data_IF_226983338534
#
_entry.id   IF_226983338534
#
_cell.length_a   1.000
_cell.length_b   1.000
_cell.length_c   1.000
_cell.angle_alpha   90.00
_cell.angle_beta   90.00
_cell.angle_gamma   90.00
#
_symmetry.space_group_name_H-M   'P 1'
#
loop_
_entity.id
_entity.type
_entity.pdbx_description
1 polymer ?
#
# COMPACT_ATOMS: atom_id res chain seq x y z
N UNK A 1 10.42 9.21 -5.97
CA UNK A 1 9.47 9.96 -5.72
C UNK A 1 7.55 9.73 -5.76
N UNK A 2 7.02 10.59 -4.92
CA UNK A 2 5.61 9.87 -4.72
C UNK A 2 4.83 11.54 -4.67
N UNK A 3 4.17 11.47 -5.49
CA UNK A 3 3.24 12.89 -4.97
C UNK A 3 1.65 12.35 -4.88
N UNK A 4 1.24 12.80 -2.94
CA UNK A 4 -0.46 12.40 -3.07
C UNK A 4 -0.03 11.17 -2.34
N UNK A 5 -0.97 10.57 -0.96
CA UNK A 5 -1.13 10.06 -0.24
C UNK A 5 -2.48 9.17 -0.48
N UNK A 6 -2.92 8.16 -0.46
CA UNK A 6 -4.51 7.69 -1.28
C UNK A 6 -5.43 9.22 -1.10
N UNK A 7 -4.72 9.79 -2.46
CA UNK A 7 -5.85 10.54 -3.17
C UNK A 7 -7.08 10.41 -3.64
N UNK A 8 -7.57 8.80 -3.15
CA UNK A 8 -9.24 8.55 -3.40
C UNK A 8 -9.87 8.81 -2.27
N UNK A 9 -9.68 9.06 -0.73
CA UNK A 9 -9.73 9.82 0.27
C UNK A 9 -9.64 11.30 0.84
N UNK A 10 -9.02 12.00 -0.23
CA UNK A 10 -8.60 13.16 -0.23
C UNK A 10 -9.94 13.90 0.40
N UNK A 11 -11.68 14.21 -0.08
CA UNK A 11 -12.74 14.27 0.27
C UNK A 11 -13.07 14.09 1.53
N UNK A 12 -12.72 13.01 2.23
CA UNK A 12 -12.97 12.63 3.45
C UNK A 12 -12.13 13.00 4.26
N UNK A 13 -10.44 13.60 4.26
CA UNK A 13 -9.60 13.49 4.72
C UNK A 13 -9.56 15.40 5.36
N UNK A 14 -9.68 16.08 3.91
CA UNK A 14 -9.47 17.53 3.87
C UNK A 14 -10.32 18.26 3.14
N UNK A 15 -11.74 17.33 3.02
CA UNK A 15 -12.48 18.03 2.24
C UNK A 15 -12.78 18.83 0.78
N UNK A 16 -11.58 17.92 0.17
CA UNK A 16 -11.10 18.42 -0.90
C UNK A 16 -11.16 17.38 -2.15
N UNK A 17 -11.61 17.62 -3.42
CA UNK A 17 -11.43 16.31 -4.61
C UNK A 17 -10.15 16.48 -5.03
N UNK A 18 -9.34 15.78 -5.66
CA UNK A 18 -8.13 15.81 -6.61
C UNK A 18 -8.93 15.03 -7.46
N UNK A 19 -9.42 15.45 -9.09
CA UNK A 19 -9.57 13.71 -9.67
C UNK A 19 -8.30 13.63 -10.12
N UNK A 20 -8.59 12.19 -11.05
CA UNK A 20 -7.44 11.32 -11.54
C UNK A 20 -6.94 11.99 -12.60
N UNK A 21 -7.55 12.75 -13.19
CA UNK A 21 -7.25 13.50 -14.88
C UNK A 21 -6.13 14.89 -14.06
N UNK A 22 -6.13 15.51 -13.11
CA UNK A 22 -5.67 16.43 -12.53
C UNK A 22 -4.45 16.23 -11.34
N UNK A 23 -4.16 15.15 -10.95
CA UNK A 23 -3.30 14.30 -10.11
C UNK A 23 -2.37 14.08 -11.48
N UNK A 24 -2.78 13.49 -12.36
CA UNK A 24 -2.00 13.08 -14.02
C UNK A 24 -1.52 14.26 -14.39
N UNK A 25 -1.82 15.62 -14.39
CA UNK A 25 -0.89 16.52 -14.95
C UNK A 25 0.11 16.89 -13.71
N UNK A 26 -0.05 16.87 -11.97
CA UNK A 26 0.66 17.06 -11.41
C UNK A 26 1.81 16.35 -11.33
N UNK A 27 1.59 15.03 -11.51
CA UNK A 27 2.59 13.81 -11.90
C UNK A 27 3.57 14.33 -13.44
N UNK A 28 2.60 14.18 -14.57
CA UNK A 28 3.47 14.68 -15.77
C UNK A 28 4.58 16.11 -15.16
N UNK A 29 4.10 16.84 -14.45
CA UNK A 29 5.00 18.55 -14.10
C UNK A 29 5.74 18.47 -13.20
N UNK A 30 5.77 17.12 -12.10
CA UNK A 30 6.37 16.39 -11.16
C UNK A 30 7.75 15.96 -12.03
N UNK A 31 7.11 15.09 -13.34
CA UNK A 31 8.73 14.47 -14.16
C UNK A 31 9.49 15.49 -14.46
N UNK A 32 8.58 16.18 -15.44
CA UNK A 32 9.66 17.39 -15.56
C UNK A 32 10.46 18.34 -15.18
N UNK A 33 10.17 18.73 -14.05
CA UNK A 33 10.96 19.29 -12.50
C UNK A 33 12.44 18.01 -12.71
N UNK A 34 11.36 16.78 -12.19
CA UNK A 34 12.54 15.96 -12.00
C UNK A 34 14.14 15.72 -13.12
N UNK A 35 13.26 15.85 -14.36
CA UNK A 35 14.11 15.82 -15.20
C UNK A 35 15.24 17.13 -15.76
N UNK A 36 14.65 18.03 -15.37
CA UNK A 36 15.61 19.33 -15.38
C UNK A 36 15.90 19.89 -13.84
N UNK A 37 16.16 19.41 -13.23
CA UNK A 37 17.11 18.62 -11.90
C UNK A 37 18.01 17.57 -11.73
N UNK A 38 18.47 17.08 -12.60
CA UNK A 38 19.16 15.87 -13.13
C UNK A 38 18.77 14.41 -12.24
N UNK A 39 17.20 14.47 -12.47
CA UNK A 39 16.81 13.36 -11.60
C UNK A 39 15.87 12.42 -12.69
N UNK A 40 16.33 12.43 -14.15
CA UNK A 40 16.22 11.86 -14.78
C UNK A 40 15.96 10.32 -14.94
N UNK A 41 16.57 9.84 -14.18
CA UNK A 41 16.34 8.12 -14.34
C UNK A 41 15.59 8.07 -12.57
N UNK A 42 15.10 8.70 -11.85
CA UNK A 42 14.33 8.58 -11.02
C UNK A 42 13.55 7.57 -11.25
N UNK A 43 12.72 7.33 -10.03
CA UNK A 43 11.77 6.43 -9.94
C UNK A 43 10.51 7.45 -9.53
N UNK A 44 9.51 7.67 -10.20
CA UNK A 44 8.35 7.96 -9.49
C UNK A 44 7.40 7.05 -9.72
N UNK A 45 6.09 7.06 -8.63
CA UNK A 45 5.93 6.24 -7.66
C UNK A 45 4.26 6.48 -7.67
N UNK A 46 3.61 6.35 -7.78
CA UNK A 46 1.97 6.75 -7.76
C UNK A 46 0.68 5.64 -8.13
N UNK A 47 -0.80 6.26 -7.99
CA UNK A 47 -0.82 7.12 -7.60
C UNK A 47 -0.63 7.16 -5.64
N UNK A 48 -0.53 5.60 -5.36
CA UNK A 48 -0.66 5.22 -3.76
C UNK A 48 -1.99 5.46 -3.22
N UNK A 49 -3.18 5.04 -4.22
CA UNK A 49 -4.49 4.65 -3.84
C UNK A 49 -4.32 3.76 -2.41
N UNK A 50 -5.75 3.73 -1.38
CA UNK A 50 -6.26 2.63 -1.16
C UNK A 50 -6.11 1.04 -1.77
N UNK A 51 -6.73 0.23 -1.06
CA UNK A 51 -6.96 -1.24 -1.64
C UNK A 51 -8.17 -1.09 -2.24
N UNK A 52 -8.63 -2.36 -3.18
CA UNK A 52 -9.84 -2.25 -3.58
C UNK A 52 -10.68 -3.10 -2.61
N UNK A 53 -11.78 -3.02 -2.29
CA UNK A 53 -13.39 -2.92 -1.67
C UNK A 53 -14.67 -3.26 -2.44
N UNK A 54 -15.53 -4.68 -1.97
CA UNK A 54 -16.09 -4.79 -2.99
C UNK A 54 -17.56 -3.93 -2.78
N UNK A 55 -17.70 -3.39 -2.09
CA UNK A 55 -18.77 -2.43 -1.94
C UNK A 55 -18.22 -0.75 -2.27
N UNK A 56 -16.76 -0.44 -2.80
CA UNK A 56 -16.23 0.85 -2.74
C UNK A 56 -15.56 0.89 -3.44
N UNK A 57 -16.11 0.98 -5.05
CA UNK A 57 -15.14 1.15 -6.23
C UNK A 57 -14.31 2.16 -6.62
N UNK A 58 -14.76 3.48 -5.43
CA UNK A 58 -13.76 4.77 -5.46
C UNK A 58 -12.39 4.44 -5.84
N UNK A 59 -11.38 3.33 -5.19
CA UNK A 59 -10.36 2.75 -5.21
C UNK A 59 -9.69 2.64 -6.67
N UNK A 60 -10.70 1.30 -7.37
CA UNK A 60 -10.32 1.20 -8.73
C UNK A 60 -10.89 1.72 -9.81
N UNK A 61 -11.59 2.75 -9.72
CA UNK A 61 -11.82 3.59 -10.30
C UNK A 61 -10.84 4.89 -10.51
N UNK A 62 -10.07 5.03 -9.23
CA UNK A 62 -9.76 6.57 -9.32
C UNK A 62 -8.21 6.07 -10.04
N UNK A 63 -7.85 4.69 -9.39
CA UNK A 63 -6.66 4.08 -10.22
C UNK A 63 -6.64 3.76 -11.57
N UNK A 64 -7.44 3.21 -12.12
CA UNK A 64 -7.88 3.05 -13.72
C UNK A 64 -7.57 4.05 -14.58
N UNK A 65 -8.35 5.17 -13.93
CA UNK A 65 -8.73 6.81 -15.16
C UNK A 65 -7.01 7.54 -14.82
N UNK A 66 -6.64 7.36 -13.27
CA UNK A 66 -5.09 7.77 -13.47
C UNK A 66 -4.16 7.51 -14.30
N UNK A 67 -4.15 5.63 -14.46
CA UNK A 67 -3.29 5.33 -15.12
C UNK A 67 -2.96 5.39 -16.49
N UNK A 68 -4.52 5.79 -17.05
CA UNK A 68 -5.21 5.98 -18.28
C UNK A 68 -4.19 7.67 -18.64
N UNK A 69 -4.20 8.83 -17.56
CA UNK A 69 -3.57 9.55 -17.92
C UNK A 69 -2.25 10.14 -17.05
N UNK A 70 -1.98 8.94 -16.99
CA UNK A 70 -0.52 9.12 -16.11
C UNK A 70 0.80 8.13 -16.48
N UNK A 71 0.32 6.76 -17.24
CA UNK A 71 1.27 5.79 -17.53
C UNK A 71 2.24 5.70 -18.17
N UNK A 72 2.40 7.24 -19.35
CA UNK A 72 3.48 7.13 -19.51
C UNK A 72 4.74 8.39 -18.62
N UNK A 73 4.32 8.78 -17.22
CA UNK A 73 4.99 10.00 -16.64
C UNK A 73 5.40 9.01 -14.95
N UNK A 74 5.16 7.82 -14.83
CA UNK A 74 5.15 6.64 -13.60
C UNK A 74 6.08 5.84 -14.12
N UNK A 75 7.03 5.45 -13.29
CA UNK A 75 7.54 3.75 -13.21
C UNK A 75 7.07 3.00 -12.78
N UNK A 76 5.83 3.02 -11.45
CA UNK A 76 5.27 1.87 -10.71
C UNK A 76 3.97 2.78 -10.39
N UNK A 77 3.26 1.55 -10.43
CA UNK A 77 1.76 1.72 -10.07
C UNK A 77 1.96 1.44 -8.55
N UNK A 78 1.31 2.43 -7.54
CA UNK A 78 1.08 1.66 -6.42
C UNK A 78 -0.40 2.17 -5.49
N UNK A 79 0.28 1.00 -4.32
CA UNK A 79 -1.42 1.14 -3.51
C UNK A 79 -1.25 0.71 -2.69
N UNK A 80 -2.12 0.80 -1.30
CA UNK A 80 -2.19 0.42 0.48
C UNK A 80 -2.61 -0.54 0.51
N UNK A 81 -2.57 -1.35 1.25
CA UNK A 81 -3.02 -2.67 2.01
C UNK A 81 -3.44 -2.28 3.47
N UNK A 82 -4.34 -2.84 4.28
CA UNK A 82 -4.90 -3.23 5.44
C UNK A 82 -5.77 -4.20 5.74
N UNK A 83 -5.87 -5.10 6.20
CA UNK A 83 -6.58 -6.38 6.85
C UNK A 83 -7.91 -5.77 7.46
N UNK A 84 -7.51 -5.35 8.84
CA UNK A 84 -8.22 -4.83 9.70
C UNK A 84 -8.31 -3.47 10.10
N UNK A 85 -9.48 -3.52 10.85
CA UNK A 85 -9.62 -2.04 11.67
C UNK A 85 -9.36 -2.04 13.13
N UNK A 86 -8.04 -0.92 13.48
CA UNK A 86 -7.77 -1.29 15.05
C UNK A 86 -8.36 -1.05 16.02
N UNK A 87 -9.49 -0.18 15.83
CA UNK A 87 -10.98 0.07 17.03
C UNK A 87 -11.71 -1.11 17.08
N UNK A 88 -11.42 -2.16 16.53
CA UNK A 88 -12.42 -3.18 16.41
C UNK A 88 -11.93 -4.97 16.26
N UNK A 89 -10.92 -4.64 15.58
CA UNK A 89 -10.11 -5.77 15.46
C UNK A 89 -9.69 -6.89 16.97
N UNK A 90 -10.40 -8.02 16.77
CA UNK A 90 -10.03 -9.03 17.96
C UNK A 90 -8.97 -9.91 17.41
N UNK A 91 -8.45 -10.54 18.99
CA UNK A 91 -7.36 -12.04 18.11
C UNK A 91 -7.82 -12.66 17.30
N UNK A 92 -9.31 -13.44 17.38
CA UNK A 92 -9.85 -14.31 16.36
C UNK A 92 -9.25 -13.55 15.24
N UNK A 93 -9.47 -12.39 14.81
CA UNK A 93 -9.91 -12.11 13.31
C UNK A 93 -8.11 -12.02 12.27
N UNK A 94 -7.32 -12.08 12.96
CA UNK A 94 -5.58 -11.96 13.06
C UNK A 94 -5.65 -13.49 12.09
N UNK A 95 -6.10 -14.68 12.50
CA UNK A 95 -5.97 -16.09 12.16
C UNK A 95 -7.02 -16.92 11.06
N UNK A 96 -7.96 -16.12 10.87
CA UNK A 96 -9.52 -16.26 10.14
C UNK A 96 -8.62 -16.41 8.36
N UNK A 97 -9.44 -17.65 7.96
CA UNK A 97 -9.21 -17.69 6.50
C UNK A 97 -9.30 -16.46 5.85
N UNK A 98 -10.75 -15.86 5.95
CA UNK A 98 -11.36 -14.77 5.48
C UNK A 98 -9.89 -13.40 4.92
N UNK A 99 -9.39 -13.26 6.41
CA UNK A 99 -9.00 -12.32 6.76
C UNK A 99 -7.15 -12.59 6.20
N UNK A 100 -6.57 -13.74 5.72
CA UNK A 100 -5.56 -14.39 4.94
C UNK A 100 -5.61 -14.11 3.72
N UNK A 101 -6.63 -14.65 2.97
CA UNK A 101 -7.33 -14.79 1.78
C UNK A 101 -7.86 -13.33 1.17
N UNK A 102 -7.66 -12.38 2.29
CA UNK A 102 -7.98 -11.09 1.66
C UNK A 102 -7.14 -10.22 0.35
N UNK A 103 -5.93 -10.53 1.01
CA UNK A 103 -4.47 -9.90 -0.01
C UNK A 103 -4.75 -10.31 -1.24
N UNK A 104 -4.82 -11.55 -1.08
CA UNK A 104 -5.00 -12.28 -2.80
C UNK A 104 -6.31 -11.63 -3.66
N UNK A 105 -7.19 -12.11 -3.11
CA UNK A 105 -8.16 -11.79 -3.58
C UNK A 105 -8.44 -9.94 -4.18
N UNK A 106 -7.79 -9.15 -3.21
CA UNK A 106 -7.33 -7.67 -3.69
C UNK A 106 -6.28 -7.55 -4.62
N UNK A 107 -5.00 -8.82 -4.70
CA UNK A 107 -4.32 -8.31 -5.42
C UNK A 107 -4.96 -8.88 -7.29
N UNK A 108 -5.68 -9.89 -7.17
CA UNK A 108 -5.97 -10.37 -8.63
C UNK A 108 -6.93 -9.34 -9.13
N UNK A 109 -8.01 -8.89 -8.03
CA UNK A 109 -8.78 -7.16 -8.10
C UNK A 109 -8.15 -6.12 -9.03
N UNK A 110 -7.14 -6.05 -8.36
CA UNK A 110 -6.23 -4.64 -8.70
C UNK A 110 -5.86 -4.90 -10.25
N UNK A 111 -5.14 -6.18 -10.39
CA UNK A 111 -4.35 -6.75 -11.30
C UNK A 111 -5.59 -6.40 -12.56
N UNK A 112 -6.45 -7.41 -12.49
CA UNK A 112 -7.29 -7.46 -13.83
C UNK A 112 -8.10 -6.14 -13.72
N UNK A 113 -8.49 -5.29 -13.11
CA UNK A 113 -8.58 -3.71 -13.63
C UNK A 113 -7.49 -2.91 -13.99
N UNK A 114 -6.21 -3.24 -13.89
CA UNK A 114 -5.47 -2.27 -14.30
C UNK A 114 -4.67 -3.42 -15.32
N UNK A 115 -5.36 -4.60 -15.87
CA UNK A 115 -4.68 -5.50 -17.24
C UNK A 115 -3.96 -4.35 -18.80
N UNK A 116 -4.48 -3.47 -18.95
CA UNK A 116 -4.01 -2.77 -20.01
C UNK A 116 -2.48 -2.17 -19.39
N UNK A 117 -2.57 -1.84 -18.26
CA UNK A 117 -0.96 -1.28 -17.85
C UNK A 117 -0.22 -2.12 -17.56
N UNK A 118 -0.13 -3.72 -17.70
CA UNK A 118 0.45 -4.62 -17.03
C UNK A 118 2.26 -4.67 -17.08
N UNK A 119 2.78 -3.57 -17.86
CA UNK A 119 4.22 -3.43 -18.37
C UNK A 119 4.73 -2.50 -17.11
N UNK A 120 3.81 -2.14 -16.50
CA UNK A 120 4.29 -0.86 -15.35
C UNK A 120 4.01 -1.66 -13.67
N UNK A 121 5.36 -1.89 -13.28
CA UNK A 121 5.42 -3.29 -12.05
C UNK A 121 4.28 -2.45 -10.71
N UNK A 122 4.06 -3.41 -9.85
CA UNK A 122 3.06 -3.19 -9.08
C UNK A 122 3.58 -2.69 -7.69
N UNK A 123 3.67 -2.51 -6.93
CA UNK A 123 4.13 -2.28 -5.35
C UNK A 123 3.18 -1.55 -4.37
N UNK A 124 3.16 -2.57 -3.49
CA UNK A 124 2.53 -2.17 -1.79
C UNK A 124 3.10 -1.11 -1.39
N UNK A 125 2.93 0.54 -1.37
CA UNK A 125 3.88 1.10 -1.15
C UNK A 125 3.28 1.70 0.47
N UNK A 126 2.37 1.47 1.02
CA UNK A 126 2.23 1.09 2.69
C UNK A 126 1.79 0.00 2.84
N UNK A 127 1.81 -0.56 3.51
CA UNK A 127 0.82 -1.59 4.17
C UNK A 127 1.13 -2.47 5.39
N UNK A 128 -0.22 -2.81 6.37
CA UNK A 128 -0.01 -3.47 7.28
C UNK A 128 -0.69 -4.81 7.61
N UNK A 129 -1.16 -4.86 9.30
CA UNK A 129 -1.99 -5.54 9.99
C UNK A 129 -3.36 -5.16 9.91
N UNK A 130 -3.36 -4.01 10.06
CA UNK A 130 -4.27 -2.42 10.42
C UNK A 130 -4.66 -1.52 10.49
N UNK A 131 -5.06 -0.72 10.01
CA UNK A 131 -5.12 0.83 9.96
C UNK A 131 -5.52 0.96 11.02
N UNK A 132 -5.70 2.71 11.08
CA UNK A 132 -5.51 3.33 12.64
C UNK A 132 -4.62 3.33 13.35
N UNK A 133 -3.40 3.02 12.85
CA UNK A 133 -2.19 3.10 13.87
C UNK A 133 -1.83 1.65 14.73
N UNK A 134 -2.19 0.76 14.15
CA UNK A 134 -2.36 -0.65 14.27
C UNK A 134 -3.17 -1.08 15.54
N UNK A 135 -3.72 -2.56 15.46
CA UNK A 135 -4.55 -3.05 16.73
C UNK A 135 -3.74 -3.34 17.89
N UNK A 136 -4.00 -2.33 19.20
CA UNK A 136 -3.16 -2.27 20.75
C UNK A 136 -3.17 -3.93 20.92
N UNK A 137 -1.65 -3.96 21.48
CA UNK A 137 -1.71 -5.58 22.17
C UNK A 137 -1.56 -6.92 21.15
N UNK A 138 -2.23 -6.58 19.93
CA UNK A 138 -2.06 -7.89 18.97
C UNK A 138 -1.55 -7.35 17.69
N UNK A 139 -1.30 -5.75 16.97
CA UNK A 139 -0.30 -5.99 15.70
C UNK A 139 1.16 -5.60 16.22
N UNK A 140 1.54 -5.46 17.23
CA UNK A 140 3.12 -5.15 18.06
C UNK A 140 3.15 -6.68 18.75
N UNK A 141 2.87 -7.70 18.16
CA UNK A 141 2.97 -8.81 19.15
C UNK A 141 3.20 -9.93 18.16
N UNK A 142 3.35 -10.93 18.36
CA UNK A 142 3.29 -12.23 17.67
C UNK A 142 2.06 -12.91 17.17
N UNK A 143 0.69 -12.25 17.39
CA UNK A 143 -0.34 -12.53 17.44
C UNK A 143 -0.59 -11.51 15.78
N UNK A 144 0.47 -10.61 15.43
CA UNK A 144 0.09 -10.07 13.77
C UNK A 144 1.32 -10.72 12.92
N UNK A 145 2.04 -11.27 13.31
CA UNK A 145 3.23 -12.20 12.39
C UNK A 145 2.83 -13.13 11.09
N UNK A 146 1.98 -13.54 11.55
CA UNK A 146 1.15 -14.67 10.11
C UNK A 146 0.80 -13.80 9.21
N UNK A 147 0.22 -12.78 9.46
CA UNK A 147 -0.76 -11.66 8.61
C UNK A 147 0.66 -11.23 7.76
N UNK A 148 1.91 -10.89 8.49
CA UNK A 148 2.98 -10.32 7.77
C UNK A 148 3.49 -11.14 6.93
N UNK A 149 4.01 -12.49 7.38
CA UNK A 149 4.31 -13.43 6.34
C UNK A 149 3.67 -13.70 5.26
N UNK A 150 2.21 -14.34 5.53
CA UNK A 150 1.77 -14.26 4.53
C UNK A 150 1.54 -13.46 3.72
N UNK A 151 1.58 -12.32 3.82
CA UNK A 151 1.37 -11.12 2.80
C UNK A 151 2.40 -11.01 1.94
N UNK A 152 3.90 -11.40 2.63
CA UNK A 152 5.47 -11.36 2.06
C UNK A 152 4.92 -12.59 0.75
N UNK A 153 4.73 -13.54 1.14
CA UNK A 153 4.51 -14.72 0.55
C UNK A 153 3.50 -14.33 -0.74
N UNK A 154 2.00 -14.34 -0.22
CA UNK A 154 1.40 -13.92 -1.39
C UNK A 154 1.52 -13.06 -2.51
N UNK A 155 2.64 -11.91 -1.96
CA UNK A 155 2.89 -10.76 -2.86
C UNK A 155 4.01 -11.57 -3.51
N UNK A 156 5.29 -12.19 -3.44
CA UNK A 156 5.91 -12.64 -4.16
C UNK A 156 5.67 -13.56 -5.03
N UNK A 157 4.54 -14.55 -4.58
CA UNK A 157 3.70 -15.25 -5.28
C UNK A 157 2.61 -14.74 -6.63
N UNK A 158 2.52 -13.37 -6.41
CA UNK A 158 1.60 -12.54 -7.11
C UNK A 158 2.26 -11.63 -7.96
N UNK A 159 3.99 -11.57 -8.16
CA UNK A 159 4.33 -10.21 -8.65
C UNK A 159 4.50 -8.93 -8.14
N UNK A 160 4.21 -8.85 -7.13
CA UNK A 160 3.96 -7.63 -6.23
C UNK A 160 5.88 -7.31 -5.97
N UNK A 161 6.51 -6.48 -6.73
CA UNK A 161 7.57 -6.38 -6.52
C UNK A 161 8.17 -5.99 -5.69
N UNK A 162 7.38 -5.04 -5.08
CA UNK A 162 8.44 -4.02 -3.64
C UNK A 162 7.18 -3.90 -2.37
N UNK A 163 7.16 -4.12 -1.36
CA UNK A 163 6.05 -4.25 0.03
C UNK A 163 7.14 -3.56 0.73
N UNK A 164 6.24 -2.28 1.35
CA UNK A 164 6.92 -1.11 2.18
C UNK A 164 5.61 -1.58 3.55
N UNK A 165 5.94 -1.86 4.53
CA UNK A 165 6.00 -2.07 5.98
C UNK A 165 5.84 -0.65 6.34
N UNK A 166 4.55 -0.39 6.73
CA UNK A 166 3.89 0.83 8.21
C UNK A 166 3.87 -0.02 9.18
N UNK A 167 4.94 0.28 10.06
CA UNK A 167 5.84 1.31 9.79
C UNK A 167 7.39 0.44 10.60
N UNK A 168 8.30 1.21 10.07
CA UNK A 168 9.43 0.74 10.87
C UNK A 168 9.60 1.34 12.30
N UNK A 169 9.29 2.61 12.68
CA UNK A 169 8.89 3.17 13.94
C UNK A 169 7.79 3.82 13.88
N UNK A 170 6.70 4.04 15.16
CA UNK A 170 5.99 4.38 15.15
C UNK A 170 4.32 3.94 15.19
N UNK A 171 3.53 3.67 15.85
CA UNK A 171 2.34 2.91 16.15
C UNK A 171 2.10 1.47 16.27
N UNK A 172 1.06 1.13 16.48
CA UNK A 172 1.30 -0.45 17.04
C UNK A 172 1.50 -1.58 16.38
N UNK A 173 1.98 -1.23 14.84
CA UNK A 173 2.00 -1.77 13.84
C UNK A 173 3.55 -2.08 13.70
N UNK A 174 4.57 -1.43 14.28
CA UNK A 174 5.52 -0.97 14.08
C UNK A 174 6.78 -2.07 14.14
N UNK A 175 7.96 -2.18 13.24
CA UNK A 175 8.73 -2.95 13.67
C UNK A 175 9.67 -2.77 14.82
N UNK A 176 9.73 -1.49 15.30
CA UNK A 176 10.86 -0.95 16.82
C UNK A 176 9.99 0.01 17.10
N UNK A 177 9.46 -1.11 18.49
CA UNK A 177 8.94 0.48 19.76
C UNK A 177 9.49 1.30 19.74
N UNK A 178 8.85 2.05 20.82
CA UNK A 178 9.62 3.20 21.04
C UNK A 178 10.80 3.72 22.30
N UNK A 179 11.04 2.47 22.32
CA UNK A 179 11.72 2.44 23.08
C UNK A 179 12.87 1.63 22.46
N UNK A 180 13.71 1.47 20.98
CA UNK A 180 13.94 1.30 20.51
C UNK A 180 14.43 -0.50 20.07
N UNK A 181 12.94 -1.16 20.85
CA UNK A 181 13.42 -2.58 21.18
C UNK A 181 12.49 -3.22 19.63
N UNK A 182 13.14 -4.06 19.02
CA UNK A 182 12.51 -4.55 18.02
C UNK A 182 11.57 -5.32 18.42
N UNK A 183 10.37 -5.87 17.46
CA UNK A 183 9.22 -6.76 18.25
C UNK A 183 9.21 -7.43 16.89
N UNK A 184 8.40 -8.84 17.57
CA UNK A 184 8.23 -9.93 16.51
C UNK A 184 8.52 -9.84 15.41
N UNK A 185 8.11 -8.52 14.69
CA UNK A 185 8.22 -8.87 13.28
C UNK A 185 8.98 -7.73 12.36
N UNK A 186 9.95 -7.52 13.00
CA UNK A 186 11.54 -6.97 13.06
C UNK A 186 11.91 -8.16 12.31
N UNK A 187 12.08 -9.20 13.52
CA UNK A 187 12.98 -10.67 13.58
C UNK A 187 12.10 -11.17 12.31
N UNK A 188 11.41 -11.58 12.02
CA UNK A 188 11.14 -12.25 10.76
C UNK A 188 11.23 -11.51 9.30
N UNK A 189 11.11 -10.03 9.67
CA UNK A 189 11.72 -9.38 8.57
C UNK A 189 12.97 -9.44 7.88
N UNK A 190 13.84 -9.49 9.09
CA UNK A 190 15.32 -9.71 9.17
C UNK A 190 15.69 -11.34 8.79
N UNK A 191 14.60 -12.52 9.01
CA UNK A 191 14.95 -13.51 8.60
C UNK A 191 14.62 -13.64 7.12
N UNK A 192 13.13 -13.12 6.60
CA UNK A 192 12.90 -13.13 5.37
C UNK A 192 13.57 -12.60 4.75
N UNK A 193 14.68 -11.60 4.56
CA UNK A 193 15.42 -10.77 4.02
C UNK A 193 16.90 -11.51 4.15
N UNK A 194 17.40 -12.69 4.79
CA UNK A 194 18.67 -13.83 4.52
C UNK A 194 18.22 -14.54 3.70
#
# INVERSE_FOLDING_TARGET
WQLGKEPNSFRHVFNKTISPHALAQDYKRLRKLLNQSGYKHSLLVGPDTTRPQDHQPNCLKYMVDFLGNASHYINIRSWHQYYLNSRTAKLEDFWTPDTLELLDNQIQTMKNNTQTYHNIPMWLTETSSSYGGGAPGLSNSFAGTPLWLDKLGLAAKNNITTVVRQSFLGGNYSLIDKNLTPLPDWWISVLYKK
#
